data_IF_782694478418
#
_entry.id   IF_782694478418
#
_cell.length_a   1.000
_cell.length_b   1.000
_cell.length_c   1.000
_cell.angle_alpha   90.00
_cell.angle_beta   90.00
_cell.angle_gamma   90.00
#
_symmetry.space_group_name_H-M   'P 1'
#
loop_
_entity.id
_entity.type
_entity.pdbx_description
1 polymer ?
#
# COMPACT_ATOMS: atom_id res chain seq x y z
N UNK A 1 2.59 -4.00 -5.48
CA UNK A 1 3.98 -4.36 -4.53
C UNK A 1 3.41 -4.54 -3.42
N UNK A 2 3.53 -6.09 -2.71
CA UNK A 2 3.00 -5.67 -1.17
C UNK A 2 4.33 -6.47 -0.46
N UNK A 3 4.84 -5.92 0.57
CA UNK A 3 5.67 -6.55 1.51
C UNK A 3 4.81 -7.81 2.44
N UNK A 4 5.65 -8.17 2.88
CA UNK A 4 5.15 -9.47 4.21
C UNK A 4 5.36 -8.68 5.89
N UNK A 5 5.88 -8.29 6.26
CA UNK A 5 6.07 -7.18 7.47
C UNK A 5 7.27 -6.60 7.31
N UNK A 6 7.20 -5.38 8.27
CA UNK A 6 8.40 -4.73 8.21
C UNK A 6 9.78 -5.30 9.50
N UNK A 7 10.91 -4.88 8.89
CA UNK A 7 11.87 -5.66 9.59
C UNK A 7 13.41 -4.20 9.78
N UNK A 8 13.14 -3.01 10.72
CA UNK A 8 13.69 -2.01 10.86
C UNK A 8 15.26 -2.43 11.22
N UNK A 9 16.19 -1.67 10.56
CA UNK A 9 17.62 -2.41 10.82
C UNK A 9 17.63 -1.43 12.28
N UNK A 10 17.42 -0.72 13.03
CA UNK A 10 17.74 -0.86 14.44
C UNK A 10 17.10 -1.72 15.20
N UNK A 11 16.05 -2.58 14.61
CA UNK A 11 15.29 -3.29 15.59
C UNK A 11 15.96 -5.24 14.99
N UNK A 12 16.55 -5.35 14.10
CA UNK A 12 17.31 -6.33 13.71
C UNK A 12 16.20 -7.59 13.85
N UNK A 13 14.92 -7.20 13.63
CA UNK A 13 13.77 -8.55 13.23
C UNK A 13 12.89 -7.76 12.92
N UNK A 14 11.59 -9.19 12.75
CA UNK A 14 10.13 -8.65 12.39
C UNK A 14 9.89 -7.40 13.12
N UNK A 15 8.97 -6.63 12.93
CA UNK A 15 7.99 -5.83 13.39
C UNK A 15 6.26 -6.13 13.11
N UNK A 16 5.27 -5.46 14.21
CA UNK A 16 4.07 -5.36 13.72
C UNK A 16 3.67 -4.11 13.02
N UNK A 17 4.76 -3.45 12.39
CA UNK A 17 4.05 -1.80 11.89
C UNK A 17 3.58 -2.50 10.54
N UNK A 18 3.27 -1.40 10.16
CA UNK A 18 2.32 -1.79 8.64
C UNK A 18 3.77 -0.53 7.55
N UNK A 19 3.29 -2.06 6.94
CA UNK A 19 3.89 -1.79 5.74
C UNK A 19 3.72 -1.49 4.27
N UNK A 20 4.11 -0.18 3.63
CA UNK A 20 3.83 0.33 2.52
C UNK A 20 3.38 -0.72 1.76
N UNK A 21 2.25 -0.58 0.54
CA UNK A 21 2.11 -1.32 -0.20
C UNK A 21 1.12 -0.55 -1.61
N UNK A 22 1.29 -0.92 -2.68
CA UNK A 22 0.63 -0.68 -3.91
C UNK A 22 -0.01 -1.45 -4.91
N UNK A 23 -1.15 -1.03 -5.52
CA UNK A 23 -1.92 -1.92 -6.38
C UNK A 23 -1.74 -0.45 -7.77
N UNK A 24 -1.29 -1.40 -8.96
CA UNK A 24 -1.44 -0.05 -9.92
C UNK A 24 -2.30 -1.77 -11.43
N UNK A 25 -3.31 -0.41 -11.79
CA UNK A 25 -3.97 -1.38 -12.90
C UNK A 25 -3.48 -1.05 -14.20
N UNK A 26 -4.34 -0.76 -15.34
CA UNK A 26 -3.92 -0.23 -16.62
C UNK A 26 -5.45 -0.54 -16.95
N UNK A 27 -6.35 -1.01 -16.36
CA UNK A 27 -7.75 -1.30 -16.96
C UNK A 27 -8.48 0.06 -16.37
N UNK A 28 -8.39 0.71 -15.11
CA UNK A 28 -8.98 1.89 -14.30
C UNK A 28 -8.89 2.90 -15.13
N UNK A 29 -9.26 3.32 -16.20
CA UNK A 29 -9.67 4.44 -17.02
C UNK A 29 -9.81 5.99 -16.36
N UNK A 30 -9.98 5.99 -15.09
CA UNK A 30 -11.12 7.16 -14.69
C UNK A 30 -9.93 7.42 -13.74
N UNK A 31 -9.24 8.82 -14.06
CA UNK A 31 -8.23 9.59 -13.45
C UNK A 31 -8.83 9.92 -11.79
N UNK A 32 -10.52 9.31 -11.35
CA UNK A 32 -10.68 9.64 -10.09
C UNK A 32 -10.11 8.46 -9.16
N UNK A 33 -9.65 7.18 -9.94
CA UNK A 33 -9.09 6.37 -8.88
C UNK A 33 -7.65 6.39 -8.97
N UNK A 34 -6.87 7.53 -8.96
CA UNK A 34 -5.70 7.53 -8.88
C UNK A 34 -5.46 8.64 -7.54
N UNK A 35 -4.80 7.97 -6.53
CA UNK A 35 -4.45 8.58 -4.93
C UNK A 35 -3.40 9.97 -5.21
N UNK A 36 -3.53 10.66 -4.24
CA UNK A 36 -2.21 11.75 -4.53
C UNK A 36 -1.16 11.69 -3.85
N UNK A 37 -0.86 10.29 -4.06
CA UNK A 37 0.44 9.93 -3.14
C UNK A 37 1.42 9.41 -4.20
N UNK A 38 2.20 10.57 -4.60
CA UNK A 38 3.43 10.38 -5.80
C UNK A 38 4.99 9.44 -5.58
N UNK A 39 5.11 9.15 -4.31
CA UNK A 39 6.30 7.84 -3.69
C UNK A 39 5.46 6.74 -2.73
N UNK A 40 6.08 6.07 -3.12
CA UNK A 40 6.07 4.89 -2.26
C UNK A 40 7.78 4.69 -1.29
N UNK A 41 7.19 5.08 0.13
CA UNK A 41 7.75 5.32 1.05
C UNK A 41 6.80 5.04 2.34
N UNK A 42 7.14 5.02 3.47
CA UNK A 42 6.34 4.34 4.76
C UNK A 42 6.07 5.77 5.85
N UNK A 43 6.25 6.96 4.88
CA UNK A 43 5.07 8.14 5.15
C UNK A 43 4.11 8.23 4.32
N UNK A 44 4.41 8.34 2.99
CA UNK A 44 3.93 9.08 2.08
C UNK A 44 2.43 8.23 1.71
N UNK A 45 2.55 7.17 2.01
CA UNK A 45 1.58 6.10 2.10
C UNK A 45 0.53 5.99 2.57
N UNK A 46 0.75 6.42 3.88
CA UNK A 46 -0.19 7.10 5.10
C UNK A 46 -1.83 7.90 4.50
N UNK A 47 -1.05 8.83 3.61
CA UNK A 47 -2.31 9.62 2.81
C UNK A 47 -2.50 8.58 1.86
N UNK A 48 -2.59 7.50 1.44
CA UNK A 48 -3.15 6.89 0.06
C UNK A 48 -4.56 6.28 0.72
N UNK A 49 -5.69 6.40 -0.54
CA UNK A 49 -6.89 6.17 0.14
C UNK A 49 -7.09 4.99 0.89
N UNK A 50 -5.94 4.16 0.85
CA UNK A 50 -6.47 2.58 1.50
C UNK A 50 -6.15 2.84 2.87
N UNK A 51 -5.48 3.96 3.34
CA UNK A 51 -5.93 3.97 5.13
C UNK A 51 -4.58 2.95 5.79
N UNK A 52 -4.92 2.83 7.04
CA UNK A 52 -4.27 1.84 7.62
C UNK A 52 -4.89 0.74 7.88
N UNK A 53 -4.48 -0.14 6.71
CA UNK A 53 -4.47 -1.33 6.87
C UNK A 53 -6.12 -1.82 5.91
N UNK A 54 -5.82 -2.79 4.93
CA UNK A 54 -6.89 -3.24 3.80
C UNK A 54 -7.73 -4.32 4.23
N UNK A 55 -8.64 -4.43 4.62
CA UNK A 55 -9.58 -5.41 4.37
C UNK A 55 -9.94 -5.54 3.04
N UNK A 56 -10.42 -6.77 2.57
CA UNK A 56 -10.38 -7.44 1.67
C UNK A 56 -9.35 -7.13 0.52
N UNK A 57 -7.89 -7.30 0.43
CA UNK A 57 -7.15 -7.02 -0.44
C UNK A 57 -6.89 -7.88 -1.52
N UNK A 58 -7.34 -8.95 -1.31
CA UNK A 58 -7.64 -9.76 -3.12
C UNK A 58 -8.59 -9.57 -3.76
N UNK A 59 -9.90 -9.24 -3.35
CA UNK A 59 -10.66 -8.40 -3.89
C UNK A 59 -10.68 -7.13 -4.56
N UNK A 60 -10.14 -6.45 -3.98
CA UNK A 60 -9.66 -5.34 -4.85
C UNK A 60 -8.34 -5.32 -6.02
N UNK A 61 -7.52 -6.45 -5.88
CA UNK A 61 -6.26 -6.58 -6.18
C UNK A 61 -7.75 -7.16 -7.82
N UNK A 62 -8.23 -7.95 -7.38
CA UNK A 62 -8.65 -8.70 -8.59
C UNK A 62 -9.87 -8.10 -9.74
N UNK A 63 -10.48 -7.06 -8.73
CA UNK A 63 -11.19 -6.30 -9.73
C UNK A 63 -10.48 -5.35 -10.13
N UNK A 64 -9.62 -4.74 -9.85
CA UNK A 64 -8.74 -3.77 -10.79
C UNK A 64 -8.25 -4.49 -12.05
#
# INVERSE_FOLDING_TARGET
ILPDHATPIKVKTHTTDLVPFAIYSTKSKDEKDEDEVEKFDEFACRNGRYGKGVENFMEILLED
#
